data_IF_904232072852
#
_entry.id   IF_904232072852
#
_cell.length_a   1.000
_cell.length_b   1.000
_cell.length_c   1.000
_cell.angle_alpha   90.00
_cell.angle_beta   90.00
_cell.angle_gamma   90.00
#
_symmetry.space_group_name_H-M   'P 1'
#
loop_
_entity.id
_entity.type
_entity.pdbx_description
1 polymer ?
#
# COMPACT_ATOMS: atom_id res chain seq x y z
N UNK A 1 32.03 -4.46 22.18
CA UNK A 1 31.48 -3.26 21.77
C UNK A 1 30.25 -3.10 20.62
N UNK A 2 29.15 -2.34 21.11
CA UNK A 2 27.99 -2.17 20.48
C UNK A 2 27.96 -1.19 19.69
N UNK A 3 27.87 -1.45 17.90
CA UNK A 3 27.58 -0.12 17.47
C UNK A 3 26.00 0.57 17.64
N UNK A 4 25.45 1.07 17.52
CA UNK A 4 23.88 1.75 17.52
C UNK A 4 24.18 2.06 15.71
N UNK A 5 23.39 1.21 15.18
CA UNK A 5 23.10 1.91 14.31
C UNK A 5 21.98 3.13 14.06
N UNK A 6 22.22 3.93 13.24
CA UNK A 6 21.70 5.31 13.20
C UNK A 6 20.80 5.12 12.19
N UNK A 7 19.40 4.82 12.15
CA UNK A 7 18.38 4.98 11.25
C UNK A 7 18.13 6.57 11.19
N UNK A 8 18.54 6.95 10.04
CA UNK A 8 18.00 8.07 9.32
C UNK A 8 16.58 7.82 8.62
N UNK A 9 15.82 8.06 9.45
CA UNK A 9 14.07 8.15 8.73
C UNK A 9 14.22 9.52 7.80
N UNK A 10 14.37 9.21 6.28
CA UNK A 10 14.00 10.50 5.70
C UNK A 10 13.05 10.29 4.94
N UNK A 11 12.10 11.05 5.62
CA UNK A 11 10.32 11.48 5.34
C UNK A 11 10.34 11.88 3.74
N UNK A 12 10.65 11.85 2.29
CA UNK A 12 10.70 11.81 1.08
C UNK A 12 8.59 12.05 1.01
N UNK A 13 8.70 13.37 0.64
CA UNK A 13 6.95 13.95 0.42
C UNK A 13 6.50 13.38 -0.85
N UNK A 14 5.58 12.64 -0.85
CA UNK A 14 5.24 12.08 -2.37
C UNK A 14 4.77 13.46 -3.11
N UNK A 15 6.13 13.34 -4.37
CA UNK A 15 5.37 14.35 -5.25
C UNK A 15 4.76 14.67 -5.78
N UNK A 16 3.02 14.65 -5.70
CA UNK A 16 2.34 15.08 -6.69
C UNK A 16 2.35 15.85 -7.76
N UNK A 17 2.89 15.62 -8.56
CA UNK A 17 2.76 17.08 -9.39
C UNK A 17 2.11 16.59 -10.58
N UNK A 18 0.67 16.52 -10.28
CA UNK A 18 -0.17 16.39 -11.15
C UNK A 18 -1.71 17.44 -11.27
N UNK A 19 -1.46 19.03 -11.34
CA UNK A 19 -1.98 19.92 -11.08
C UNK A 19 -3.02 19.92 -12.47
N UNK A 20 -4.13 19.28 -12.74
CA UNK A 20 -4.42 19.05 -13.76
C UNK A 20 -5.49 20.90 -14.54
N UNK A 21 -4.95 21.59 -15.09
CA UNK A 21 -5.25 22.98 -15.50
C UNK A 21 -6.34 23.71 -15.74
N UNK A 22 -7.03 24.30 -14.87
CA UNK A 22 -8.40 25.18 -15.12
C UNK A 22 -8.01 26.50 -14.90
N UNK A 23 -8.11 27.31 -15.96
CA UNK A 23 -7.35 28.61 -15.34
C UNK A 23 -9.04 29.51 -15.47
N UNK A 24 -8.85 30.31 -14.00
CA UNK A 24 -9.61 31.77 -13.73
C UNK A 24 -9.27 32.68 -12.98
N UNK A 25 -9.06 33.87 -13.31
CA UNK A 25 -8.24 34.85 -13.17
C UNK A 25 -7.78 35.20 -11.79
N UNK A 26 -6.91 36.26 -11.21
CA UNK A 26 -6.36 36.74 -10.17
C UNK A 26 -7.30 38.01 -9.08
N UNK A 27 -7.25 37.70 -7.90
CA UNK A 27 -7.13 38.86 -7.35
C UNK A 27 -6.09 38.53 -5.34
N UNK A 28 -5.58 38.73 -5.61
CA UNK A 28 -4.48 39.47 -4.93
C UNK A 28 -4.64 39.80 -3.01
N UNK A 29 -3.75 39.19 -2.34
CA UNK A 29 -3.52 40.06 -0.93
C UNK A 29 -4.46 40.28 0.03
N UNK A 30 -4.17 39.96 1.58
CA UNK A 30 -2.87 39.90 2.67
C UNK A 30 -3.76 39.92 3.76
N UNK A 31 -3.17 39.17 4.61
CA UNK A 31 -2.24 38.70 5.12
C UNK A 31 -2.05 37.78 6.76
N UNK A 32 -1.40 36.79 7.00
CA UNK A 32 -1.86 36.46 8.63
C UNK A 32 -0.52 36.58 9.39
N UNK A 33 -0.96 37.43 10.79
CA UNK A 33 0.02 37.72 11.37
C UNK A 33 0.17 36.99 12.67
N UNK A 34 1.90 37.19 12.62
CA UNK A 34 2.38 36.45 13.92
C UNK A 34 2.20 36.61 15.05
N UNK A 35 1.78 35.46 16.26
CA UNK A 35 2.14 35.63 17.48
C UNK A 35 2.67 34.42 18.36
N UNK A 36 3.30 34.28 19.51
CA UNK A 36 4.25 33.29 20.30
C UNK A 36 3.52 32.51 21.28
N UNK A 37 3.80 31.62 21.29
CA UNK A 37 3.84 30.76 22.72
C UNK A 37 4.18 31.68 23.97
N UNK A 38 3.82 30.90 25.11
CA UNK A 38 4.12 29.84 25.99
C UNK A 38 3.36 29.77 26.92
N UNK A 39 3.67 28.74 27.73
CA UNK A 39 4.67 28.17 28.68
C UNK A 39 4.47 26.77 29.00
N UNK A 40 5.83 26.24 30.08
CA UNK A 40 6.17 25.07 30.68
C UNK A 40 4.59 25.22 31.40
N UNK A 41 4.73 23.77 32.01
CA UNK A 41 4.58 22.86 33.45
C UNK A 41 4.80 22.30 34.19
N UNK A 42 5.47 22.20 35.00
CA UNK A 42 6.58 20.55 35.56
C UNK A 42 5.20 19.92 36.99
N UNK A 43 5.57 18.77 36.59
CA UNK A 43 5.94 17.92 37.71
C UNK A 43 5.92 16.53 37.56
N UNK A 44 6.97 15.45 38.02
CA UNK A 44 7.22 14.78 38.61
C UNK A 44 6.38 13.39 39.25
N UNK A 45 6.69 12.41 38.68
CA UNK A 45 6.98 11.16 39.82
C UNK A 45 5.51 11.26 40.57
N UNK A 46 5.37 9.37 41.00
CA UNK A 46 5.73 8.41 40.92
C UNK A 46 4.61 6.78 40.74
N UNK A 47 5.75 5.51 40.69
CA UNK A 47 4.19 4.21 40.41
C UNK A 47 4.59 3.54 41.92
N UNK A 48 4.06 2.79 42.01
CA UNK A 48 4.24 1.43 42.56
C UNK A 48 3.41 0.36 42.28
N UNK A 49 3.63 -0.89 41.91
CA UNK A 49 3.60 -2.26 41.68
C UNK A 49 2.44 -2.90 42.69
N UNK A 50 2.38 -4.21 42.58
CA UNK A 50 2.07 -5.47 43.22
C UNK A 50 0.15 -5.25 43.19
N UNK A 51 -0.15 -6.80 43.01
CA UNK A 51 -0.66 -7.82 42.76
C UNK A 51 -1.66 -8.69 42.80
N UNK A 52 -2.07 -9.38 42.11
CA UNK A 52 -2.05 -10.74 41.90
C UNK A 52 -3.01 -11.78 42.79
N UNK A 53 -3.93 -12.45 42.14
CA UNK A 53 -4.36 -13.97 42.97
C UNK A 53 -6.05 -14.31 42.66
N UNK A 54 -5.87 -15.48 41.77
CA UNK A 54 -7.29 -16.39 41.93
C UNK A 54 -8.09 -15.59 41.02
N UNK A 55 -9.36 -16.71 40.40
CA UNK A 55 -9.35 -18.37 40.88
C UNK A 55 -10.22 -18.73 39.29
N UNK A 56 -10.52 -19.69 39.95
CA UNK A 56 -10.86 -21.05 38.75
C UNK A 56 -12.42 -21.30 38.63
N UNK A 57 -12.81 -21.66 36.96
CA UNK A 57 -13.30 -22.53 36.15
C UNK A 57 -15.10 -22.77 36.73
N UNK A 58 -15.97 -22.31 36.28
CA UNK A 58 -16.92 -23.81 35.63
C UNK A 58 -17.68 -23.52 34.64
N UNK A 59 -17.78 -24.66 33.62
CA UNK A 59 -18.89 -24.37 32.43
C UNK A 59 -20.29 -24.24 32.70
N UNK A 60 -21.11 -23.73 31.60
CA UNK A 60 -22.63 -24.09 31.15
C UNK A 60 -22.62 -24.32 29.78
N UNK A 61 -23.80 -25.13 29.88
CA UNK A 61 -23.81 -25.86 28.22
C UNK A 61 -25.16 -25.43 27.55
N UNK A 62 -26.07 -25.05 26.77
CA UNK A 62 -27.54 -25.22 26.24
C UNK A 62 -27.11 -25.32 24.61
N UNK A 63 -27.95 -26.35 24.29
CA UNK A 63 -27.98 -26.64 22.31
C UNK A 63 -29.34 -25.82 22.14
N UNK A 64 -28.95 -25.50 20.54
CA UNK A 64 -29.40 -25.16 19.12
C UNK A 64 -31.07 -25.62 19.48
N UNK A 65 -31.76 -24.20 18.90
CA UNK A 65 -32.79 -24.72 18.15
C UNK A 65 -32.36 -24.00 16.79
N UNK A 66 -33.27 -24.21 15.59
CA UNK A 66 -33.28 -23.70 14.30
C UNK A 66 -34.33 -23.58 13.59
N UNK A 67 -34.35 -22.09 12.54
CA UNK A 67 -35.59 -21.54 12.10
C UNK A 67 -35.42 -21.57 10.59
N UNK A 68 -35.91 -21.62 9.46
CA UNK A 68 -35.52 -21.70 8.01
C UNK A 68 -35.84 -20.49 7.41
N UNK A 69 -35.61 -20.43 5.93
CA UNK A 69 -36.12 -20.09 4.65
C UNK A 69 -36.56 -18.43 4.44
N UNK A 70 -35.43 -17.28 4.33
CA UNK A 70 -35.78 -16.47 3.42
C UNK A 70 -34.28 -16.25 1.88
N UNK A 71 -34.84 -16.88 1.14
CA UNK A 71 -34.03 -16.36 -0.48
C UNK A 71 -33.67 -15.39 -1.07
N UNK A 72 -32.66 -14.74 -0.79
CA UNK A 72 -32.96 -13.31 -1.03
C UNK A 72 -31.43 -13.69 -2.18
N UNK A 73 -30.92 -13.55 -3.17
CA UNK A 73 -29.79 -14.20 -3.91
C UNK A 73 -28.63 -12.97 -4.09
N UNK A 74 -28.45 -12.99 -3.06
CA UNK A 74 -27.15 -11.87 -2.49
C UNK A 74 -26.00 -12.85 -2.64
N UNK A 75 -24.70 -13.25 -3.82
CA UNK A 75 -24.29 -13.96 -4.54
C UNK A 75 -23.20 -13.41 -3.35
N UNK A 76 -22.66 -14.24 -2.23
CA UNK A 76 -21.86 -13.83 -0.80
C UNK A 76 -20.88 -14.14 -2.37
N UNK A 77 -19.89 -13.33 -2.95
CA UNK A 77 -18.74 -13.25 -3.49
C UNK A 77 -17.85 -13.98 -2.35
N UNK A 78 -17.34 -15.24 -2.25
CA UNK A 78 -16.13 -15.79 -1.34
C UNK A 78 -15.07 -15.18 -1.27
N UNK A 79 -15.12 -14.18 -0.19
CA UNK A 79 -13.62 -12.90 0.52
C UNK A 79 -12.48 -13.59 0.16
N UNK A 80 -12.28 -14.58 -0.93
CA UNK A 80 -10.65 -14.85 -1.28
C UNK A 80 -10.23 -13.82 -1.85
N UNK A 81 -9.36 -12.99 -1.07
CA UNK A 81 -8.41 -11.95 -1.33
C UNK A 81 -7.46 -12.30 -3.08
N UNK A 82 -7.69 -11.03 -3.78
CA UNK A 82 -6.95 -11.14 -5.02
C UNK A 82 -5.42 -10.96 -4.78
N UNK A 83 -4.95 -11.82 -5.94
CA UNK A 83 -3.21 -11.52 -5.82
C UNK A 83 -3.14 -10.62 -7.12
N UNK A 84 -2.72 -9.85 -7.32
CA UNK A 84 -2.35 -8.91 -8.59
C UNK A 84 -1.45 -9.15 -9.63
N UNK A 85 -0.57 -10.87 -9.55
CA UNK A 85 0.45 -10.53 -9.70
C UNK A 85 0.34 -11.69 -11.08
N UNK A 86 -0.99 -12.07 -10.58
CA UNK A 86 -1.84 -13.57 -11.62
C UNK A 86 -2.58 -12.53 -12.75
N UNK A 87 -2.23 -11.32 -12.82
CA UNK A 87 -3.19 -10.24 -13.07
C UNK A 87 -1.96 -8.81 -14.06
N UNK A 88 -0.81 -9.52 -13.91
CA UNK A 88 0.08 -8.34 -14.79
C UNK A 88 -0.19 -8.15 -16.23
N UNK A 89 -0.76 -9.08 -16.97
CA UNK A 89 -0.90 -9.27 -18.65
C UNK A 89 -2.16 -8.93 -18.77
N UNK A 90 -3.57 -9.02 -17.89
CA UNK A 90 -4.59 -8.59 -17.78
C UNK A 90 -5.57 -7.80 -17.05
N UNK A 91 -4.39 -6.72 -16.36
CA UNK A 91 -4.85 -6.18 -15.47
C UNK A 91 -5.99 -5.16 -15.34
N UNK A 92 -6.93 -4.92 -16.66
CA UNK A 92 -7.81 -4.55 -17.30
C UNK A 92 -9.38 -5.40 -16.20
N UNK A 93 -9.09 -6.66 -16.07
CA UNK A 93 -9.99 -7.66 -15.32
C UNK A 93 -10.20 -7.09 -13.73
N UNK A 94 -9.03 -6.42 -12.98
CA UNK A 94 -9.00 -6.78 -11.82
C UNK A 94 -10.23 -5.20 -11.64
N UNK A 95 -10.55 -4.60 -12.18
CA UNK A 95 -11.70 -3.56 -12.20
C UNK A 95 -13.14 -4.24 -11.87
N UNK A 96 -13.17 -5.35 -12.75
CA UNK A 96 -14.72 -6.01 -12.77
C UNK A 96 -14.20 -7.09 -11.26
N UNK A 97 -13.49 -7.44 -10.57
CA UNK A 97 -13.03 -8.38 -9.93
C UNK A 97 -13.08 -8.09 -8.52
N UNK A 98 -12.55 -6.66 -8.28
CA UNK A 98 -12.43 -6.10 -7.00
C UNK A 98 -13.79 -4.91 -7.14
N UNK A 99 -14.40 -4.94 -7.73
CA UNK A 99 -15.88 -4.22 -8.24
C UNK A 99 -15.58 -2.76 -7.91
N UNK A 100 -14.39 -2.50 -8.79
CA UNK A 100 -13.56 -0.89 -8.96
C UNK A 100 -14.45 0.23 -9.45
N UNK A 101 -14.46 1.15 -8.41
CA UNK A 101 -15.45 2.65 -9.11
C UNK A 101 -14.19 3.31 -10.11
N UNK A 102 -14.78 3.99 -10.73
CA UNK A 102 -13.89 5.16 -11.35
C UNK A 102 -13.04 6.42 -10.99
N UNK A 103 -12.08 7.00 -10.53
CA UNK A 103 -11.52 7.71 -9.64
C UNK A 103 -10.92 8.87 -10.72
N UNK A 104 -10.14 9.96 -10.08
CA UNK A 104 -9.47 11.22 -10.80
C UNK A 104 -8.29 10.61 -11.53
N UNK A 105 -7.35 10.95 -12.39
CA UNK A 105 -5.96 10.04 -13.17
C UNK A 105 -5.13 10.68 -12.16
N UNK A 106 -4.20 9.85 -11.66
CA UNK A 106 -2.92 10.18 -10.52
C UNK A 106 -1.78 9.65 -11.26
N UNK A 107 -1.46 8.72 -12.67
CA UNK A 107 -0.32 8.99 -13.17
C UNK A 107 -0.05 9.74 -14.13
N UNK A 108 -1.47 9.06 -15.49
CA UNK A 108 -1.37 9.72 -17.10
C UNK A 108 -2.53 10.95 -17.66
N UNK A 109 -2.30 11.48 -18.10
CA UNK A 109 -3.42 12.43 -18.64
C UNK A 109 -4.31 11.78 -19.43
N UNK A 110 -5.53 11.78 -19.05
CA UNK A 110 -6.95 11.06 -19.98
C UNK A 110 -6.83 9.37 -19.75
N UNK A 111 -6.39 8.85 -18.47
CA UNK A 111 -6.55 7.69 -18.20
C UNK A 111 -7.66 7.00 -18.09
N UNK A 112 -7.75 5.83 -18.20
CA UNK A 112 -8.51 4.81 -17.46
C UNK A 112 -8.62 4.65 -16.17
N UNK A 113 -9.07 5.09 -14.99
CA UNK A 113 -8.27 5.12 -13.86
C UNK A 113 -9.55 4.38 -12.70
N UNK A 114 -8.95 3.71 -11.61
CA UNK A 114 -10.08 2.81 -10.82
C UNK A 114 -9.50 3.08 -9.36
N UNK A 115 -10.82 2.79 -8.46
CA UNK A 115 -10.34 2.54 -6.94
C UNK A 115 -11.25 1.88 -6.47
N UNK A 116 -11.11 1.23 -5.32
CA UNK A 116 -11.69 -0.31 -4.38
C UNK A 116 -10.76 -0.21 -3.49
N UNK A 117 -11.39 0.43 -1.79
CA UNK A 117 -10.77 0.20 -0.47
C UNK A 117 -9.26 0.69 -0.60
N UNK A 118 -8.47 1.56 -1.18
CA UNK A 118 -7.79 2.03 -0.98
C UNK A 118 -6.68 1.58 -1.95
N UNK A 119 -7.12 0.48 -2.65
CA UNK A 119 -6.19 -0.47 -3.94
C UNK A 119 -6.63 0.65 -5.26
N UNK A 120 -5.67 1.01 -5.74
CA UNK A 120 -6.17 1.83 -7.38
C UNK A 120 -5.23 0.91 -8.38
N UNK A 121 -5.98 1.27 -9.78
CA UNK A 121 -5.41 0.60 -11.21
C UNK A 121 -6.11 1.85 -11.71
N UNK A 122 -4.78 2.13 -12.49
CA UNK A 122 -4.71 3.37 -13.56
C UNK A 122 -3.63 2.71 -15.30
N UNK A 123 -4.45 2.80 -16.24
CA UNK A 123 -4.04 2.92 -17.29
C UNK A 123 -4.08 3.81 -18.53
N UNK A 124 -3.19 3.68 -19.70
CA UNK A 124 -2.70 3.92 -20.68
C UNK A 124 -2.84 3.07 -22.10
N UNK A 125 -3.61 2.57 -22.28
CA UNK A 125 -3.14 1.56 -23.85
C UNK A 125 -2.66 0.27 -23.33
N UNK A 126 -1.53 -0.24 -23.47
CA UNK A 126 -0.73 -1.55 -22.73
C UNK A 126 0.20 -1.16 -20.82
N UNK A 127 0.17 0.30 -21.03
CA UNK A 127 0.66 0.53 -19.89
C UNK A 127 -0.11 1.10 -18.60
N UNK A 128 0.28 0.21 -17.43
CA UNK A 128 -0.60 0.36 -16.45
C UNK A 128 0.33 0.54 -15.07
N UNK A 129 0.06 1.14 -14.33
CA UNK A 129 0.13 1.75 -13.01
C UNK A 129 -0.88 1.40 -11.73
N UNK A 130 0.03 0.66 -10.85
CA UNK A 130 -0.94 -0.01 -9.70
C UNK A 130 -0.39 0.32 -7.92
N UNK A 131 -1.66 1.10 -7.40
CA UNK A 131 -0.62 0.63 -5.89
C UNK A 131 -1.99 0.80 -4.90
N UNK A 132 -1.35 0.05 -3.73
CA UNK A 132 -2.20 -0.36 -2.17
C UNK A 132 -2.05 0.50 -1.63
N UNK A 133 -3.10 0.93 -0.50
CA UNK A 133 -2.86 2.42 0.08
C UNK A 133 -3.79 1.64 1.35
N UNK A 134 -4.02 0.37 1.46
CA UNK A 134 -4.76 -0.29 2.54
C UNK A 134 -6.06 -1.08 2.31
N UNK A 135 -6.32 -1.46 1.07
CA UNK A 135 -7.01 -2.47 0.47
C UNK A 135 -6.73 -4.06 1.14
N UNK A 136 -6.87 -4.47 2.38
CA UNK A 136 -6.55 -5.75 2.84
C UNK A 136 -7.14 -6.91 2.32
N UNK A 137 -7.79 -7.16 1.17
CA UNK A 137 -8.29 -7.82 -0.17
C UNK A 137 -7.25 -8.16 -1.02
N UNK A 138 -6.32 -7.12 -1.02
CA UNK A 138 -5.60 -7.56 -2.69
C UNK A 138 -4.33 -7.15 -2.15
N UNK A 139 -3.43 -8.64 -2.86
CA UNK A 139 -1.82 -9.07 -2.33
C UNK A 139 -1.57 -8.96 -3.37
N UNK A 140 0.00 -9.23 -3.06
CA UNK A 140 0.84 -8.82 -4.24
C UNK A 140 1.83 -10.03 -4.16
N UNK A 141 2.15 -11.35 -4.46
CA UNK A 141 2.55 -12.59 -4.79
C UNK A 141 2.42 -12.82 -2.90
N UNK A 142 1.71 -12.69 -2.53
CA UNK A 142 0.71 -12.82 -1.40
C UNK A 142 1.14 -11.59 -0.23
N UNK A 143 1.72 -10.47 -0.57
CA UNK A 143 2.54 -9.35 0.17
C UNK A 143 0.97 -8.51 0.34
N UNK A 144 0.56 -8.23 1.58
CA UNK A 144 -0.74 -7.44 1.71
C UNK A 144 -0.07 -6.65 2.99
N UNK A 145 -1.32 -5.41 3.35
CA UNK A 145 -1.10 -4.20 4.39
C UNK A 145 -0.63 -4.98 5.27
N UNK A 146 0.56 -4.40 6.38
CA UNK A 146 0.80 -4.97 7.52
C UNK A 146 1.37 -6.24 7.81
N UNK A 147 1.98 -6.97 6.33
CA UNK A 147 2.83 -7.55 6.70
C UNK A 147 4.45 -7.22 6.93
N UNK A 148 5.57 -8.17 7.11
CA UNK A 148 6.93 -8.09 7.24
C UNK A 148 7.70 -7.81 6.09
N UNK A 149 8.11 -6.69 6.14
CA UNK A 149 9.20 -5.80 4.91
C UNK A 149 9.70 -7.19 4.68
N UNK A 150 10.65 -7.50 5.61
CA UNK A 150 11.70 -8.67 5.19
C UNK A 150 11.00 -9.93 4.55
N UNK A 151 9.90 -10.56 5.09
CA UNK A 151 9.22 -11.59 3.89
C UNK A 151 8.47 -11.06 2.84
N UNK A 152 7.74 -9.92 2.76
CA UNK A 152 7.53 -9.25 2.06
C UNK A 152 8.54 -9.13 0.07
N UNK A 153 9.97 -8.76 0.94
CA UNK A 153 10.99 -8.51 -0.03
C UNK A 153 11.33 -9.90 -0.50
N UNK A 154 11.36 -10.86 0.58
CA UNK A 154 11.59 -12.39 -0.13
C UNK A 154 10.74 -12.89 -1.22
N UNK A 155 9.11 -12.74 -0.48
CA UNK A 155 8.47 -13.03 -1.42
C UNK A 155 8.46 -12.54 -3.23
N UNK A 156 9.27 -11.09 -2.92
CA UNK A 156 9.75 -10.53 -5.20
C UNK A 156 10.57 -11.12 -5.15
N UNK A 157 11.38 -11.63 -4.37
CA UNK A 157 12.51 -12.28 -4.80
C UNK A 157 12.38 -14.21 -5.38
N UNK A 158 11.29 -14.65 -5.07
CA UNK A 158 11.14 -15.60 -5.36
C UNK A 158 10.06 -15.73 -6.19
N UNK A 159 9.43 -14.33 -6.52
CA UNK A 159 8.71 -14.78 -7.97
C UNK A 159 9.61 -14.10 -9.07
N UNK A 160 10.84 -14.26 -8.99
CA UNK A 160 11.64 -13.23 -9.99
C UNK A 160 12.21 -12.56 -10.00
N UNK A 161 11.89 -11.42 -8.99
CA UNK A 161 12.18 -9.73 -8.84
C UNK A 161 13.11 -9.44 -8.44
N UNK A 162 14.42 -8.38 -8.65
CA UNK A 162 15.70 -8.33 -8.40
C UNK A 162 15.68 -6.49 -7.15
N UNK A 163 15.80 -7.01 -6.62
CA UNK A 163 16.14 -5.93 -5.61
C UNK A 163 16.73 -4.93 -5.89
N UNK A 164 16.18 -3.46 -5.94
CA UNK A 164 16.65 -2.32 -6.48
C UNK A 164 16.84 -1.48 -5.49
N UNK A 165 17.37 -0.39 -6.03
CA UNK A 165 17.63 0.63 -4.12
C UNK A 165 16.68 0.93 -3.77
N UNK A 166 16.51 1.39 -2.23
CA UNK A 166 15.53 2.26 -1.53
C UNK A 166 14.19 1.23 -1.71
N UNK A 167 13.98 0.06 -1.51
CA UNK A 167 12.88 -0.57 -1.60
C UNK A 167 12.21 -0.91 -2.72
N UNK A 168 13.07 -0.11 -3.99
CA UNK A 168 12.20 -0.81 -5.07
C UNK A 168 12.64 -2.36 -5.41
N UNK A 169 11.98 -2.62 -6.53
CA UNK A 169 12.35 -3.99 -7.08
C UNK A 169 11.94 -4.00 -8.80
N UNK A 170 13.07 -4.67 -9.86
CA UNK A 170 13.05 -4.67 -11.28
C UNK A 170 12.70 -6.08 -11.71
N UNK A 171 11.96 -6.69 -12.60
CA UNK A 171 11.74 -7.27 -13.18
C UNK A 171 11.84 -7.38 -15.05
N UNK A 172 12.10 -7.55 -15.45
CA UNK A 172 11.88 -7.80 -17.38
C UNK A 172 11.72 -8.94 -17.60
N UNK A 173 10.22 -9.31 -18.66
CA UNK A 173 10.02 -10.26 -19.44
C UNK A 173 10.57 -9.96 -21.15
N UNK A 174 10.01 -11.15 -21.31
CA UNK A 174 9.49 -10.95 -23.38
C UNK A 174 8.86 -10.16 -23.36
N UNK A 175 8.01 -9.32 -22.48
CA UNK A 175 6.69 -8.24 -23.04
C UNK A 175 7.02 -7.31 -22.29
N UNK A 176 7.81 -7.24 -21.16
CA UNK A 176 7.55 -5.75 -20.54
C UNK A 176 8.54 -5.50 -19.25
N UNK A 177 8.77 -4.71 -19.21
CA UNK A 177 9.72 -4.06 -17.98
C UNK A 177 8.54 -3.90 -16.91
N UNK A 178 8.84 -3.59 -15.38
CA UNK A 178 8.28 -3.65 -14.41
C UNK A 178 9.20 -3.45 -12.86
N UNK A 179 8.48 -1.91 -12.64
CA UNK A 179 9.21 -1.68 -11.42
C UNK A 179 8.17 -1.88 -9.97
N UNK A 180 8.60 -1.99 -9.01
CA UNK A 180 8.06 -2.18 -7.89
C UNK A 180 8.45 -1.52 -6.95
N UNK A 181 7.48 -1.11 -5.95
CA UNK A 181 8.13 -0.23 -4.73
C UNK A 181 7.65 -0.48 -3.30
N UNK A 182 7.92 -1.02 -1.83
CA UNK A 182 7.69 -1.20 -1.12
C UNK A 182 7.88 0.00 0.19
N UNK A 183 6.96 0.72 0.54
CA UNK A 183 7.20 1.77 1.84
C UNK A 183 7.03 0.60 3.26
N UNK A 184 7.36 1.00 4.36
CA UNK A 184 7.29 0.44 5.16
C UNK A 184 7.25 1.74 6.38
N UNK A 185 6.58 1.50 7.68
CA UNK A 185 7.01 1.87 9.38
C UNK A 185 8.05 1.56 9.74
N UNK A 186 8.78 2.59 10.81
CA UNK A 186 9.56 2.29 11.60
C UNK A 186 9.60 0.56 12.14
N UNK A 187 8.39 0.17 12.70
CA UNK A 187 8.63 -1.65 13.27
C UNK A 187 9.08 -2.35 11.64
N UNK A 188 8.66 -1.98 10.09
CA UNK A 188 9.00 -2.42 9.56
C UNK A 188 7.41 -3.56 8.77
N UNK A 189 6.72 -2.70 8.89
CA UNK A 189 5.40 -3.14 8.46
C UNK A 189 4.93 -2.77 7.29
N UNK A 190 4.89 -3.67 5.73
CA UNK A 190 4.34 -2.71 5.02
C UNK A 190 3.07 -2.11 4.74
N UNK A 191 3.30 -0.66 4.38
CA UNK A 191 2.28 0.71 4.66
C UNK A 191 1.78 0.74 3.58
N UNK A 192 2.28 1.09 2.18
CA UNK A 192 1.90 0.68 0.83
C UNK A 192 2.26 -0.27 0.26
N UNK A 193 2.30 0.03 -1.07
CA UNK A 193 2.93 -0.50 -2.10
C UNK A 193 2.67 -0.05 -3.41
N UNK A 194 3.71 0.59 -4.31
CA UNK A 194 3.03 1.08 -6.02
C UNK A 194 3.88 -0.24 -6.81
N UNK A 195 3.21 -0.39 -8.51
CA UNK A 195 3.70 -1.13 -8.94
C UNK A 195 3.65 -0.39 -10.81
N UNK A 196 3.82 -0.55 -11.33
CA UNK A 196 4.22 -0.17 -12.92
C UNK A 196 4.35 -1.05 -13.60
N UNK A 197 4.46 -1.19 -14.90
CA UNK A 197 4.92 -1.95 -16.22
C UNK A 197 5.56 -0.40 -17.11
N UNK A 198 6.32 0.33 -17.06
CA UNK A 198 6.82 1.48 -17.62
C UNK A 198 8.67 2.22 -16.63
N UNK A 199 9.28 2.49 -17.53
CA UNK A 199 10.06 3.01 -16.70
C UNK A 199 9.99 4.59 -16.07
N UNK A 200 9.74 4.28 -15.15
CA UNK A 200 9.56 5.41 -14.26
C UNK A 200 11.36 5.71 -13.64
N UNK A 201 11.36 7.28 -14.24
CA UNK A 201 12.89 7.45 -14.47
C UNK A 201 14.17 6.77 -14.96
N UNK A 202 15.04 7.42 -15.05
CA UNK A 202 16.24 6.83 -15.09
C UNK A 202 16.84 5.56 -14.93
N UNK A 203 16.27 4.56 -15.15
CA UNK A 203 16.53 3.27 -14.33
C UNK A 203 16.49 2.13 -15.68
N UNK A 204 17.17 2.91 -16.70
CA UNK A 204 17.26 1.54 -18.16
C UNK A 204 18.27 1.14 -17.51
N UNK A 205 19.81 1.69 -17.27
CA UNK A 205 20.96 0.84 -16.88
C UNK A 205 20.49 -0.43 -15.84
N UNK A 206 19.59 -0.12 -15.02
CA UNK A 206 18.98 -1.25 -14.02
C UNK A 206 18.67 -2.21 -15.02
N UNK A 207 17.99 -2.23 -15.54
CA UNK A 207 17.36 -3.44 -16.92
C UNK A 207 18.43 -4.24 -17.26
N UNK A 208 19.30 -3.21 -18.12
CA UNK A 208 20.34 -3.57 -18.82
C UNK A 208 21.06 -4.41 -18.25
N UNK A 209 20.91 -4.25 -16.48
CA UNK A 209 21.70 -5.01 -15.51
C UNK A 209 21.64 -6.88 -15.70
N UNK A 210 20.27 -7.08 -15.72
CA UNK A 210 19.42 -8.08 -15.75
C UNK A 210 19.79 -9.03 -16.92
N UNK A 211 19.91 -8.61 -18.22
CA UNK A 211 20.18 -9.36 -19.38
C UNK A 211 21.67 -9.90 -19.36
N UNK A 212 22.38 -9.40 -18.33
CA UNK A 212 23.80 -10.10 -18.33
C UNK A 212 24.12 -10.89 -17.55
N UNK A 213 23.46 -11.46 -16.90
CA UNK A 213 23.26 -13.16 -16.04
C UNK A 213 23.05 -14.31 -16.41
#
# INVERSE_FOLDING_TARGET
MKRKSMMVAVLMASMVLGACGKKTETSVVEDPVVSEAPAEETTTEETPTEEASSGETQTGETTEEASNEAATGETEQSTKGVDVGDYLENFGELKNILQMTTTECWQFPNAQSYVSDGFYLEWQGETFSMKNEGNQAVALYGIHIGDEAGASGKAMTDHGWTAYQYGGYIMQTDKAQYYMELESDENGKVTSWYLNNWPEGDITEAYDSLEKQ
#
